data_IF_266945964564
#
_entry.id   IF_266945964564
#
_cell.length_a   1.000
_cell.length_b   1.000
_cell.length_c   1.000
_cell.angle_alpha   90.00
_cell.angle_beta   90.00
_cell.angle_gamma   90.00
#
_symmetry.space_group_name_H-M   'P 1'
#
loop_
_entity.id
_entity.type
_entity.pdbx_description
1 polymer ?
#
# COMPACT_ATOMS: atom_id res chain seq x y z
N UNK A 1 27.90 9.84 -40.40
CA UNK A 1 28.19 8.85 -39.34
C UNK A 1 28.74 9.30 -38.33
N UNK A 2 29.05 10.63 -38.01
CA UNK A 2 28.51 11.51 -36.78
C UNK A 2 27.28 11.30 -35.90
N UNK A 3 25.97 11.31 -36.78
CA UNK A 3 24.83 11.46 -35.96
C UNK A 3 24.72 9.71 -35.18
N UNK A 4 25.14 8.42 -36.14
CA UNK A 4 24.69 7.28 -35.25
C UNK A 4 25.76 7.21 -33.82
N UNK A 5 26.77 7.86 -33.63
CA UNK A 5 27.49 7.71 -32.94
C UNK A 5 26.55 8.89 -31.57
N UNK A 6 26.07 9.82 -31.94
CA UNK A 6 25.35 10.49 -31.05
C UNK A 6 24.14 9.83 -30.55
N UNK A 7 23.06 8.75 -31.73
CA UNK A 7 22.14 8.67 -31.35
C UNK A 7 22.50 7.58 -30.37
N UNK A 8 23.18 6.57 -30.62
CA UNK A 8 24.14 5.55 -29.29
C UNK A 8 23.92 6.24 -28.20
N UNK A 9 24.76 7.57 -28.09
CA UNK A 9 24.85 7.99 -26.69
C UNK A 9 23.87 8.05 -25.77
N UNK A 10 23.13 8.79 -27.06
CA UNK A 10 21.36 9.32 -26.57
C UNK A 10 20.45 8.15 -25.88
N UNK A 11 20.50 6.90 -26.74
CA UNK A 11 20.03 6.12 -25.99
C UNK A 11 20.54 5.31 -25.31
N UNK A 12 21.71 5.32 -25.52
CA UNK A 12 22.26 5.10 -23.93
C UNK A 12 22.19 5.43 -22.82
N UNK A 13 22.21 6.97 -22.88
CA UNK A 13 22.00 7.85 -21.79
C UNK A 13 20.28 7.87 -20.79
N UNK A 14 19.73 7.51 -22.19
CA UNK A 14 17.97 7.45 -21.65
C UNK A 14 17.72 6.25 -21.08
N UNK A 15 18.42 5.03 -21.38
CA UNK A 15 18.51 3.89 -21.11
C UNK A 15 18.88 3.78 -19.56
N UNK A 16 20.13 4.25 -19.50
CA UNK A 16 20.57 4.32 -18.06
C UNK A 16 19.88 5.30 -16.92
N UNK A 17 19.44 6.61 -17.69
CA UNK A 17 18.44 7.27 -16.72
C UNK A 17 17.20 6.52 -15.99
N UNK A 18 16.50 6.11 -16.99
CA UNK A 18 15.04 4.79 -17.23
C UNK A 18 15.72 4.19 -16.05
N UNK A 19 16.54 3.32 -15.89
CA UNK A 19 17.29 2.27 -15.14
C UNK A 19 17.34 2.41 -13.95
N UNK A 20 17.91 3.95 -13.68
CA UNK A 20 18.53 4.56 -12.39
C UNK A 20 17.13 4.73 -11.48
N UNK A 21 16.07 5.61 -12.41
CA UNK A 21 14.82 6.13 -11.71
C UNK A 21 14.16 4.74 -11.42
N UNK A 22 14.07 3.91 -12.09
CA UNK A 22 13.37 2.37 -12.17
C UNK A 22 14.03 1.74 -10.34
N UNK A 23 15.41 1.54 -10.44
CA UNK A 23 15.79 1.21 -9.16
C UNK A 23 15.62 2.08 -8.06
N UNK A 24 15.36 3.37 -7.91
CA UNK A 24 15.59 4.17 -7.45
C UNK A 24 13.92 4.19 -6.71
N UNK A 25 13.13 4.11 -7.53
CA UNK A 25 11.02 3.73 -7.21
C UNK A 25 11.63 2.54 -6.41
N UNK A 26 11.97 1.50 -7.17
CA UNK A 26 11.59 0.02 -6.26
C UNK A 26 12.03 0.05 -5.06
N UNK A 27 13.17 1.01 -4.91
CA UNK A 27 14.12 0.89 -3.34
C UNK A 27 13.13 1.95 -2.19
N UNK A 28 12.58 2.97 -3.39
CA UNK A 28 11.83 3.89 -2.04
C UNK A 28 10.94 3.50 -0.95
N UNK A 29 10.56 2.17 -1.29
CA UNK A 29 9.35 1.30 -0.02
C UNK A 29 8.21 1.47 -0.47
N UNK A 30 7.76 2.23 -2.10
CA UNK A 30 6.98 2.03 -2.44
C UNK A 30 5.46 0.82 -2.65
N UNK A 31 6.40 -0.32 -2.01
CA UNK A 31 5.10 -1.71 -2.42
C UNK A 31 4.95 -1.90 -1.11
N UNK A 32 5.17 -1.08 0.40
CA UNK A 32 5.03 -1.14 1.73
C UNK A 32 3.76 -1.66 2.43
N UNK A 33 2.87 -0.76 1.06
CA UNK A 33 1.42 -0.90 1.55
C UNK A 33 1.24 -2.81 1.08
N UNK A 34 1.44 -3.37 1.99
CA UNK A 34 1.08 -4.82 1.78
C UNK A 34 -0.22 -5.20 2.60
N UNK A 35 -0.83 -4.02 2.89
CA UNK A 35 -2.19 -4.37 4.20
C UNK A 35 -3.38 -3.60 2.86
N UNK A 36 -3.99 -4.36 2.08
CA UNK A 36 -4.83 -3.99 1.52
C UNK A 36 -5.71 -3.25 2.13
N UNK A 37 -6.42 -2.40 1.78
CA UNK A 37 -7.40 -1.69 2.59
C UNK A 37 -9.04 -2.54 3.02
N UNK A 38 -9.10 -3.26 1.40
CA UNK A 38 -10.51 -4.37 1.95
C UNK A 38 -9.89 -5.24 3.00
N UNK A 39 -8.67 -5.51 3.62
CA UNK A 39 -8.52 -6.28 4.46
C UNK A 39 -8.44 -6.03 6.07
N UNK A 40 -8.39 -4.72 6.48
CA UNK A 40 -8.91 -3.88 7.04
C UNK A 40 -9.94 -3.41 7.52
N UNK A 41 -11.13 -3.31 6.72
CA UNK A 41 -12.23 -3.32 6.66
C UNK A 41 -12.93 -4.56 7.29
N UNK A 42 -12.46 -5.81 7.03
CA UNK A 42 -13.33 -7.37 7.79
C UNK A 42 -12.54 -7.54 9.21
N UNK A 43 -11.56 -6.54 9.33
CA UNK A 43 -10.63 -7.32 10.76
C UNK A 43 -11.26 -5.74 12.20
N UNK A 44 -11.15 -5.15 11.49
CA UNK A 44 -11.78 -4.24 12.29
C UNK A 44 -13.13 -3.41 12.68
N UNK A 45 -14.15 -5.06 12.05
CA UNK A 45 -15.42 -4.94 12.94
C UNK A 45 -15.40 -5.24 14.84
N UNK A 46 -15.33 -4.56 15.43
CA UNK A 46 -15.77 -4.32 16.45
C UNK A 46 -17.54 -4.62 16.81
N UNK A 47 -17.37 -5.86 16.77
CA UNK A 47 -19.10 -6.19 17.22
C UNK A 47 -19.78 -5.41 18.05
N UNK A 48 -21.16 -5.07 17.79
CA UNK A 48 -21.59 -4.01 18.85
C UNK A 48 -21.67 -4.80 20.40
N UNK A 49 -20.84 -4.76 21.33
CA UNK A 49 -21.01 -5.19 22.46
C UNK A 49 -22.28 -4.31 22.79
N UNK A 50 -23.77 -5.35 22.69
CA UNK A 50 -24.72 -4.64 23.10
C UNK A 50 -25.10 -4.92 24.84
N UNK A 51 -24.71 -3.65 25.77
CA UNK A 51 -24.87 -3.87 26.96
C UNK A 51 -26.76 -4.11 27.53
N UNK A 52 -27.02 -5.32 27.07
CA UNK A 52 -28.34 -5.70 27.94
C UNK A 52 -27.98 -6.23 29.34
N UNK A 53 -27.76 -5.62 29.94
CA UNK A 53 -27.71 -5.76 31.96
C UNK A 53 -29.39 -5.85 31.87
N UNK A 54 -30.28 -7.31 31.59
CA UNK A 54 -31.30 -7.68 32.51
C UNK A 54 -31.09 -7.16 33.87
N UNK A 55 -31.33 -6.70 34.36
CA UNK A 55 -31.18 -6.34 36.17
C UNK A 55 -33.08 -5.83 36.38
N UNK A 56 -33.97 -6.60 36.23
CA UNK A 56 -34.98 -6.24 36.79
C UNK A 56 -35.47 -7.98 37.00
N UNK A 57 -34.62 -9.02 37.37
CA UNK A 57 -35.21 -10.14 37.93
C UNK A 57 -35.40 -10.08 39.62
N UNK A 58 -35.39 -9.29 40.33
CA UNK A 58 -35.66 -9.00 41.84
C UNK A 58 -36.55 -8.72 41.96
N UNK A 59 -37.93 -8.88 41.76
CA UNK A 59 -38.92 -9.13 42.93
C UNK A 59 -39.23 -10.12 44.08
N UNK A 60 -39.23 -9.21 45.48
CA UNK A 60 -40.04 -9.49 46.44
C UNK A 60 -41.23 -9.13 46.12
N UNK A 61 -42.31 -9.25 46.58
CA UNK A 61 -44.06 -9.16 46.87
C UNK A 61 -43.88 -7.99 48.17
#
# INVERSE_FOLDING_TARGET
MSAIVILILASLGLALVFLACFIWAARSGQFDDTCTPALRVIADDPAPRDPISNDESNKPL
#
